data_IF_857914275857
#
_entry.id   IF_857914275857
#
_cell.length_a   1.000
_cell.length_b   1.000
_cell.length_c   1.000
_cell.angle_alpha   90.00
_cell.angle_beta   90.00
_cell.angle_gamma   90.00
#
_symmetry.space_group_name_H-M   'P 1'
#
loop_
_entity.id
_entity.type
_entity.pdbx_description
1 polymer ?
#
# COMPACT_ATOMS: atom_id res chain seq x y z
N UNK A 1 3.00 -15.41 -4.22
CA UNK A 1 3.49 -13.79 -5.02
C UNK A 1 3.61 -12.89 -4.01
N UNK A 2 4.64 -12.98 -3.50
CA UNK A 2 4.99 -11.41 -2.31
C UNK A 2 4.92 -10.42 -3.31
N UNK A 3 4.57 -8.94 -2.30
CA UNK A 3 4.31 -7.95 -3.35
C UNK A 3 5.44 -6.62 -1.96
N UNK A 4 6.24 -5.76 -2.38
CA UNK A 4 6.08 -3.89 -1.58
C UNK A 4 5.36 -3.63 -2.07
N UNK A 5 5.16 -2.73 -0.87
CA UNK A 5 4.40 -1.30 -0.93
C UNK A 5 5.61 -0.26 -1.49
N UNK A 6 5.04 0.90 -2.43
CA UNK A 6 5.68 2.02 -2.87
C UNK A 6 4.98 2.80 -3.05
N UNK A 7 5.09 4.08 -2.40
CA UNK A 7 4.04 5.62 -2.59
C UNK A 7 4.97 6.92 -3.00
N UNK A 8 4.12 7.46 -3.47
CA UNK A 8 4.40 9.33 -4.04
C UNK A 8 3.43 9.93 -3.17
N UNK A 9 4.05 10.92 -2.78
CA UNK A 9 3.49 11.79 -1.74
C UNK A 9 3.69 12.83 -1.95
N UNK A 10 3.16 14.85 -2.14
CA UNK A 10 3.37 15.54 -2.41
C UNK A 10 2.36 16.63 -2.11
N UNK A 11 2.11 18.26 -1.48
CA UNK A 11 1.24 19.01 -1.58
C UNK A 11 1.67 19.89 -2.84
N UNK A 12 0.48 19.23 -3.72
CA UNK A 12 0.69 20.40 -5.00
C UNK A 12 -0.81 20.58 -5.31
N UNK A 13 -0.51 21.47 -7.05
CA UNK A 13 -1.91 22.02 -7.17
C UNK A 13 -2.13 21.69 -8.81
N UNK A 14 -1.69 20.68 -9.05
CA UNK A 14 -1.55 20.19 -11.06
C UNK A 14 -2.47 20.78 -11.38
N UNK A 15 -3.02 21.47 -12.15
CA UNK A 15 -3.90 21.87 -13.55
C UNK A 15 -3.40 20.99 -14.47
N UNK A 16 -2.74 20.43 -14.90
CA UNK A 16 -2.46 19.80 -15.45
C UNK A 16 -1.84 18.45 -14.99
N UNK A 17 -1.92 17.38 -15.58
CA UNK A 17 -0.98 15.91 -15.05
C UNK A 17 0.26 16.53 -15.09
N UNK A 18 0.61 16.10 -13.36
CA UNK A 18 1.92 16.39 -13.32
C UNK A 18 2.64 15.11 -12.65
N UNK A 19 4.31 15.19 -12.47
CA UNK A 19 4.24 14.37 -11.99
C UNK A 19 4.26 14.44 -10.05
N UNK A 20 4.42 13.40 -9.29
CA UNK A 20 4.09 13.79 -7.68
C UNK A 20 5.88 13.11 -7.05
N UNK A 21 6.11 13.70 -6.04
CA UNK A 21 7.37 13.38 -5.34
C UNK A 21 7.04 11.86 -4.93
N UNK A 22 8.45 11.28 -4.92
CA UNK A 22 8.40 9.88 -4.49
C UNK A 22 8.52 9.86 -3.00
N UNK A 23 8.32 9.04 -2.32
CA UNK A 23 8.66 8.86 -0.78
C UNK A 23 9.86 8.08 -0.45
N UNK A 24 10.66 8.91 -0.60
CA UNK A 24 12.19 7.99 0.48
C UNK A 24 12.03 6.66 0.72
N UNK A 25 12.73 5.50 0.09
CA UNK A 25 12.92 4.51 1.40
C UNK A 25 13.93 4.01 0.91
N UNK A 26 13.67 2.78 1.78
CA UNK A 26 15.41 1.91 2.69
C UNK A 26 15.42 0.87 1.75
N UNK A 27 13.90 0.32 0.86
CA UNK A 27 13.89 -0.84 -0.30
C UNK A 27 14.09 -0.64 -1.45
N UNK A 28 13.99 0.72 -1.42
CA UNK A 28 13.72 1.21 -3.82
C UNK A 28 14.35 1.83 -3.43
N UNK A 29 15.26 2.36 -4.81
CA UNK A 29 15.96 3.68 -5.23
C UNK A 29 15.11 4.50 -5.55
N UNK A 30 15.09 5.86 -5.01
CA UNK A 30 14.67 6.94 -5.38
C UNK A 30 15.01 7.89 -5.70
N UNK A 31 14.61 8.70 -6.62
CA UNK A 31 14.96 10.30 -7.51
C UNK A 31 14.38 11.12 -7.61
N UNK A 32 13.87 12.54 -6.96
CA UNK A 32 13.28 13.09 -6.75
C UNK A 32 11.67 12.40 -7.09
N UNK A 33 10.77 12.40 -8.58
CA UNK A 33 9.42 11.76 -8.70
C UNK A 33 9.60 10.26 -9.23
N UNK A 34 11.02 9.80 -8.82
CA UNK A 34 11.14 8.36 -9.35
C UNK A 34 11.65 7.06 -8.60
N UNK A 35 10.40 6.30 -8.84
CA UNK A 35 11.19 4.83 -8.24
C UNK A 35 11.49 3.67 -8.83
N UNK A 36 12.71 3.28 -9.22
CA UNK A 36 13.38 2.64 -9.96
C UNK A 36 12.87 1.02 -9.86
N UNK A 37 12.24 0.26 -11.10
CA UNK A 37 11.45 -1.02 -10.71
C UNK A 37 12.51 -1.55 -10.38
N UNK A 38 12.29 -2.50 -9.26
CA UNK A 38 13.08 -3.98 -9.03
C UNK A 38 13.44 -4.86 -10.03
N UNK A 39 14.37 -5.75 -10.76
CA UNK A 39 14.13 -6.61 -11.44
C UNK A 39 13.61 -8.25 -10.89
N UNK A 40 13.40 -8.01 -9.33
CA UNK A 40 12.28 -9.04 -8.43
C UNK A 40 11.29 -8.97 -8.28
N UNK A 41 10.72 -7.46 -8.52
CA UNK A 41 9.11 -7.00 -8.37
C UNK A 41 8.56 -5.83 -9.76
N UNK A 42 8.52 -6.92 -10.96
CA UNK A 42 8.52 -5.75 -12.12
C UNK A 42 7.27 -6.30 -12.62
N UNK A 43 6.09 -6.38 -11.64
CA UNK A 43 4.31 -6.28 -11.84
C UNK A 43 3.82 -5.08 -11.33
N UNK A 44 3.14 -4.79 -11.63
CA UNK A 44 2.17 -3.70 -10.97
C UNK A 44 0.95 -4.94 -10.51
N UNK A 45 0.15 -5.05 -9.28
CA UNK A 45 -0.62 -6.17 -8.51
C UNK A 45 -1.24 -5.20 -7.68
N UNK A 46 -0.92 -4.24 -7.66
CA UNK A 46 -2.13 -2.87 -6.81
C UNK A 46 -1.80 -2.02 -7.21
N UNK A 47 -2.75 -0.72 -6.84
CA UNK A 47 -2.88 0.20 -7.31
C UNK A 47 -3.79 1.40 -6.59
N UNK A 48 -3.45 2.36 -6.28
CA UNK A 48 -4.39 3.57 -5.27
C UNK A 48 -4.19 5.06 -5.24
N UNK A 49 -4.99 5.59 -5.47
CA UNK A 49 -4.80 7.54 -5.46
C UNK A 49 -5.70 8.28 -4.42
N UNK A 50 -5.36 9.29 -3.44
CA UNK A 50 -5.83 9.47 -2.84
C UNK A 50 -5.33 10.90 -3.06
N UNK A 51 -6.69 11.94 -2.89
CA UNK A 51 -6.69 13.46 -2.60
C UNK A 51 -7.59 13.69 -1.58
N UNK A 52 -7.38 15.12 -0.93
CA UNK A 52 -8.01 15.79 0.01
C UNK A 52 -9.26 16.27 -0.26
N UNK A 53 -9.71 16.63 -1.24
CA UNK A 53 -11.03 16.60 -1.78
C UNK A 53 -11.58 17.01 -3.48
N UNK A 54 -10.05 16.77 -4.31
CA UNK A 54 -10.88 16.81 -5.87
C UNK A 54 -9.39 16.20 -6.70
N UNK A 55 -9.38 14.77 -6.52
CA UNK A 55 -8.45 13.91 -6.76
C UNK A 55 -9.55 12.74 -8.23
N UNK A 56 -8.83 13.31 -9.42
CA UNK A 56 -9.48 13.65 -10.70
C UNK A 56 -9.21 12.29 -11.59
N UNK A 57 -8.01 11.87 -11.55
CA UNK A 57 -7.32 10.43 -12.08
C UNK A 57 -5.26 10.41 -11.90
N UNK A 58 -5.16 9.63 -11.78
CA UNK A 58 -3.17 9.34 -11.79
C UNK A 58 -3.32 8.40 -12.47
N UNK A 59 -1.49 8.74 -13.40
CA UNK A 59 -0.71 7.43 -14.11
C UNK A 59 0.36 6.55 -13.66
N UNK A 60 0.87 5.85 -13.81
CA UNK A 60 1.77 4.90 -13.94
C UNK A 60 2.26 5.15 -15.39
N UNK A 61 3.78 5.85 -14.85
CA UNK A 61 4.86 6.29 -16.12
C UNK A 61 6.01 5.33 -16.18
N UNK A 62 6.42 4.75 -17.25
CA UNK A 62 7.90 4.66 -17.35
C UNK A 62 7.95 4.68 -18.82
N UNK A 63 9.53 5.38 -19.24
CA UNK A 63 10.18 5.98 -20.40
C UNK A 63 10.19 4.67 -21.16
N UNK A 64 9.86 3.17 -21.21
CA UNK A 64 9.36 2.13 -21.88
C UNK A 64 8.25 1.69 -22.40
N UNK A 65 7.13 2.38 -21.41
CA UNK A 65 5.92 1.70 -21.52
C UNK A 65 4.89 3.13 -22.68
N UNK A 66 4.29 2.28 -23.86
CA UNK A 66 4.00 2.96 -25.43
C UNK A 66 3.08 3.71 -24.99
N UNK A 67 2.22 2.90 -23.47
CA UNK A 67 0.82 4.05 -23.19
C UNK A 67 1.08 4.31 -21.50
N UNK A 68 0.93 4.93 -20.84
CA UNK A 68 0.36 4.96 -19.43
C UNK A 68 -0.42 4.12 -18.75
N UNK A 69 -0.45 3.58 -17.71
CA UNK A 69 -1.59 2.92 -16.95
C UNK A 69 -2.10 4.19 -16.42
N UNK A 70 -3.62 4.55 -17.00
CA UNK A 70 -4.14 5.51 -16.34
C UNK A 70 -5.66 4.90 -15.37
N UNK A 71 -5.60 5.65 -14.55
CA UNK A 71 -6.85 4.71 -13.07
C UNK A 71 -7.50 5.90 -12.71
N UNK A 72 -8.93 5.56 -13.09
CA UNK A 72 -9.65 6.74 -12.49
C UNK A 72 -10.63 6.95 -11.40
N UNK A 73 -10.64 6.15 -10.62
CA UNK A 73 -10.82 5.66 -9.38
C UNK A 73 -9.98 6.44 -8.45
N UNK A 74 -10.38 6.97 -7.17
CA UNK A 74 -9.58 7.83 -6.14
C UNK A 74 -10.41 7.28 -5.33
N UNK A 75 -10.15 8.40 -4.13
CA UNK A 75 -10.79 8.28 -3.07
C UNK A 75 -10.24 9.53 -2.38
N UNK A 76 -11.62 10.08 -1.34
CA UNK A 76 -10.82 11.25 -0.18
C UNK A 76 -9.82 10.51 0.59
N UNK A 77 -8.82 11.33 0.65
CA UNK A 77 -7.93 11.09 2.51
C UNK A 77 -8.70 11.19 3.59
N UNK A 78 -9.49 11.89 3.85
CA UNK A 78 -10.09 12.02 4.57
C UNK A 78 -11.24 10.85 4.77
N UNK A 79 -11.21 10.16 3.70
CA UNK A 79 -12.63 8.90 3.60
C UNK A 79 -11.71 8.17 4.01
N UNK A 80 -12.98 6.60 4.43
CA UNK A 80 -11.98 5.44 4.95
C UNK A 80 -12.64 4.13 3.21
N UNK A 81 -13.01 4.91 2.67
CA UNK A 81 -13.19 4.14 1.72
C UNK A 81 -12.78 3.07 1.00
N UNK A 82 -11.34 3.18 1.60
CA UNK A 82 -10.06 2.57 0.89
C UNK A 82 -9.99 1.56 -0.12
N UNK A 83 -11.64 0.62 -0.50
CA UNK A 83 -11.82 -0.60 -1.21
C UNK A 83 -12.25 0.25 -2.49
N UNK A 84 -13.24 0.89 -2.52
CA UNK A 84 -13.88 1.84 -3.88
C UNK A 84 -12.81 2.23 -4.52
N UNK A 85 -11.39 2.92 -4.42
CA UNK A 85 -10.57 3.23 -5.21
C UNK A 85 -9.27 2.25 -5.17
N UNK A 86 -9.13 1.19 -4.27
CA UNK A 86 -8.37 0.36 -4.58
C UNK A 86 -8.22 -0.56 -6.13
N UNK A 87 -7.69 -0.29 -6.66
CA UNK A 87 -7.25 -1.55 -8.44
C UNK A 87 -6.89 -2.90 -7.58
N UNK A 88 -7.32 -3.96 -7.32
CA UNK A 88 -6.49 -5.28 -7.01
C UNK A 88 -6.32 -6.04 -8.78
N UNK A 89 -5.09 -6.10 -8.76
CA UNK A 89 -4.70 -6.62 -9.87
C UNK A 89 -3.83 -8.07 -9.24
N UNK A 90 -3.84 -8.47 -8.52
CA UNK A 90 -3.10 -9.62 -7.79
C UNK A 90 -3.46 -10.78 -8.90
N UNK A 91 -4.17 -11.20 -9.09
CA UNK A 91 -5.16 -12.24 -10.50
C UNK A 91 -4.40 -11.83 -11.62
N UNK A 92 -3.78 -10.77 -12.08
CA UNK A 92 -4.06 -10.34 -13.57
C UNK A 92 -3.15 -8.94 -13.14
N UNK A 93 -1.74 -9.04 -12.99
CA UNK A 93 -0.94 -7.87 -12.70
C UNK A 93 -0.70 -7.27 -14.19
N UNK A 94 0.05 -5.97 -14.17
CA UNK A 94 0.51 -4.97 -15.51
C UNK A 94 1.89 -5.37 -15.06
N UNK A 95 2.47 -5.70 -16.42
CA UNK A 95 3.82 -6.15 -16.69
C UNK A 95 4.46 -4.11 -16.64
N UNK A 96 5.40 -4.40 -15.86
CA UNK A 96 6.94 -3.16 -16.10
C UNK A 96 7.77 -3.62 -16.38
N UNK A 97 8.46 -2.83 -16.47
CA UNK A 97 10.23 -2.47 -17.08
C UNK A 97 10.86 -2.65 -15.86
N UNK A 98 11.58 -3.45 -15.74
CA UNK A 98 12.32 -3.58 -14.41
C UNK A 98 13.41 -3.00 -14.78
N UNK A 99 14.58 -2.48 -13.79
CA UNK A 99 15.51 -1.23 -13.81
C UNK A 99 14.98 0.61 -14.28
N UNK A 100 14.05 0.43 -14.73
CA UNK A 100 13.53 1.71 -15.25
C UNK A 100 12.79 2.19 -13.85
N UNK A 101 13.00 3.99 -14.18
CA UNK A 101 12.43 4.63 -13.18
C UNK A 101 10.58 4.24 -13.50
N UNK A 102 9.84 4.78 -12.29
CA UNK A 102 8.23 4.45 -12.59
C UNK A 102 8.00 5.76 -11.61
N UNK A 103 7.21 6.51 -12.19
CA UNK A 103 6.54 7.57 -11.71
C UNK A 103 5.51 7.72 -11.97
N UNK A 104 4.82 8.32 -11.01
CA UNK A 104 3.52 8.25 -10.67
C UNK A 104 2.98 9.71 -11.04
N UNK A 105 1.81 10.16 -11.98
CA UNK A 105 1.17 11.46 -12.05
C UNK A 105 -0.20 11.84 -11.60
N UNK A 106 -0.67 12.87 -11.44
CA UNK A 106 -1.54 13.08 -10.63
C UNK A 106 -2.66 14.60 -11.59
N UNK A 107 -3.82 14.25 -11.26
CA UNK A 107 -4.55 15.33 -12.08
C UNK A 107 -5.32 15.85 -11.01
N UNK A 108 -5.24 17.20 -10.51
CA UNK A 108 -6.42 17.66 -9.34
C UNK A 108 -7.26 19.03 -9.77
N UNK A 109 -8.12 19.39 -9.21
CA UNK A 109 -8.19 21.49 -9.00
C UNK A 109 -7.89 22.01 -8.19
N UNK A 110 -7.38 21.79 -6.88
CA UNK A 110 -7.12 22.49 -5.73
C UNK A 110 -5.59 22.08 -5.10
N UNK A 111 -5.06 22.81 -4.48
CA UNK A 111 -3.48 22.57 -4.12
C UNK A 111 -3.87 21.70 -2.80
N UNK A 112 -3.17 20.39 -2.76
CA UNK A 112 -3.62 19.53 -1.58
C UNK A 112 -2.96 18.64 -1.73
N UNK A 113 -2.65 18.02 -0.57
CA UNK A 113 -2.60 16.80 -0.35
C UNK A 113 -2.64 15.45 -1.52
N UNK A 114 -1.44 14.85 -2.07
CA UNK A 114 -1.79 13.54 -2.94
C UNK A 114 -1.14 12.38 -2.72
N UNK A 115 -1.46 11.77 -2.73
CA UNK A 115 -0.98 10.20 -2.47
C UNK A 115 -1.39 8.91 -3.41
N UNK A 116 -0.12 8.60 -4.10
CA UNK A 116 -0.62 7.86 -5.03
C UNK A 116 0.65 6.21 -4.09
N UNK A 117 -0.13 4.96 -4.34
CA UNK A 117 0.48 3.85 -3.84
C UNK A 117 0.36 3.03 -4.74
N UNK A 118 1.27 2.43 -4.84
CA UNK A 118 1.51 1.17 -5.70
C UNK A 118 2.06 -0.05 -5.07
N UNK A 119 1.85 -1.40 -5.36
CA UNK A 119 1.62 -2.60 -5.05
C UNK A 119 2.78 -3.74 -6.47
N UNK A 120 4.01 -3.70 -5.79
CA UNK A 120 4.81 -4.43 -6.65
C UNK A 120 4.91 -5.39 -6.48
N UNK A 121 4.99 -6.91 -7.11
CA UNK A 121 5.14 -8.17 -7.41
C UNK A 121 5.86 -8.93 -8.17
N UNK A 122 6.54 -9.69 -7.68
CA UNK A 122 7.22 -10.80 -8.73
C UNK A 122 6.34 -11.94 -9.47
N UNK A 123 5.02 -11.46 -9.67
CA UNK A 123 4.19 -11.83 -10.61
C UNK A 123 2.96 -11.80 -10.35
N UNK A 124 1.93 -13.13 -10.85
CA UNK A 124 0.49 -13.25 -10.52
C UNK A 124 0.80 -14.61 -9.44
N UNK A 125 -0.58 -13.69 -8.58
CA UNK A 125 -1.02 -14.68 -7.43
C UNK A 125 -1.86 -15.94 -8.20
N UNK A 126 -1.58 -17.12 -7.60
CA UNK A 126 -2.28 -18.44 -8.01
C UNK A 126 -3.44 -18.18 -7.65
N UNK A 127 -4.19 -18.85 -8.05
CA UNK A 127 -5.97 -19.16 -7.43
C UNK A 127 -6.12 -19.43 -6.24
N UNK A 128 -5.55 -20.60 -6.36
CA UNK A 128 -5.68 -20.94 -4.66
C UNK A 128 -4.65 -20.17 -3.53
N UNK A 129 -3.82 -19.42 -4.09
CA UNK A 129 -3.23 -18.70 -2.86
C UNK A 129 -3.91 -17.45 -2.39
N UNK A 130 -5.54 -17.56 -3.48
CA UNK A 130 -6.11 -15.86 -3.40
C UNK A 130 -7.58 -17.15 -2.68
N UNK A 131 -7.97 -17.97 -3.28
CA UNK A 131 -9.36 -18.84 -2.04
C UNK A 131 -9.05 -19.60 -1.45
N UNK A 132 -7.91 -20.53 -1.62
CA UNK A 132 -8.06 -21.60 -0.46
C UNK A 132 -7.09 -21.23 0.82
N UNK A 133 -7.39 -19.62 1.21
CA UNK A 133 -6.69 -19.86 2.35
C UNK A 133 -7.63 -19.68 3.64
N UNK A 134 -7.09 -19.96 4.72
CA UNK A 134 -7.78 -20.17 5.95
C UNK A 134 -6.81 -19.93 6.90
N UNK A 135 -6.91 -18.27 7.16
CA UNK A 135 -6.61 -17.21 8.42
C UNK A 135 -6.58 -18.57 9.74
N UNK A 136 -5.20 -18.81 10.16
CA UNK A 136 -5.05 -19.76 11.66
C UNK A 136 -5.33 -18.92 13.02
N UNK A 137 -4.80 -17.53 12.26
CA UNK A 137 -4.58 -17.03 14.11
C UNK A 137 -5.02 -15.67 13.55
N UNK A 138 -5.37 -14.61 14.06
CA UNK A 138 -5.39 -12.95 13.89
C UNK A 138 -4.72 -12.92 15.33
N UNK A 139 -3.60 -11.34 15.21
CA UNK A 139 -3.44 -10.54 16.18
C UNK A 139 -3.32 -9.11 16.04
N UNK A 140 -3.52 -8.47 17.30
CA UNK A 140 -3.66 -7.28 17.25
C UNK A 140 -2.46 -6.66 17.72
N UNK A 141 -1.96 -5.56 17.32
CA UNK A 141 -1.09 -4.38 18.17
C UNK A 141 -1.38 -3.04 18.26
N UNK A 142 -0.55 -2.36 18.70
CA UNK A 142 -0.65 -0.83 18.72
C UNK A 142 1.04 -0.55 18.86
N UNK A 143 1.04 1.27 18.40
CA UNK A 143 2.44 1.84 18.19
C UNK A 143 2.04 2.89 18.71
N UNK A 144 2.07 3.67 19.66
CA UNK A 144 2.61 5.15 19.91
C UNK A 144 3.55 6.16 19.37
N UNK A 145 3.88 5.94 18.35
CA UNK A 145 4.90 7.16 17.83
C UNK A 145 3.93 7.64 16.15
N UNK A 146 4.64 9.07 16.44
CA UNK A 146 4.47 10.32 15.69
C UNK A 146 4.79 10.01 14.20
N UNK A 147 3.99 10.03 13.56
CA UNK A 147 3.75 10.05 11.66
C UNK A 147 4.78 10.99 11.22
N UNK A 148 5.33 11.07 10.46
CA UNK A 148 6.08 11.75 9.78
C UNK A 148 5.31 11.74 8.22
N UNK A 149 5.09 13.33 7.80
CA UNK A 149 4.29 13.34 6.69
C UNK A 149 5.46 13.19 5.63
N UNK A 150 5.07 12.18 4.52
CA UNK A 150 5.32 12.23 3.42
C UNK A 150 7.26 11.47 3.08
N UNK A 151 6.74 10.53 4.89
CA UNK A 151 8.11 10.05 4.94
C UNK A 151 7.40 8.30 5.52
N UNK A 152 8.42 7.44 5.29
CA UNK A 152 8.18 6.07 5.80
C UNK A 152 8.46 6.23 8.04
N UNK A 153 7.59 6.43 8.20
CA UNK A 153 8.15 5.76 9.91
C UNK A 153 8.09 4.80 10.23
N UNK A 154 9.06 4.14 11.15
CA UNK A 154 9.17 2.80 11.77
C UNK A 154 7.96 3.16 13.26
N UNK A 155 7.17 1.88 13.02
CA UNK A 155 6.19 1.85 14.53
C UNK A 155 6.46 0.80 14.91
N UNK A 156 7.05 0.67 16.03
CA UNK A 156 7.69 -0.76 16.79
C UNK A 156 6.19 -0.87 17.37
N UNK A 157 5.89 -1.68 16.74
CA UNK A 157 4.25 -2.85 17.30
C UNK A 157 4.56 -3.06 18.72
N UNK A 158 3.46 -3.15 19.24
CA UNK A 158 3.16 -4.14 21.01
C UNK A 158 2.13 -5.09 20.31
N UNK A 159 2.15 -6.40 20.62
CA UNK A 159 1.47 -7.14 20.43
C UNK A 159 0.39 -7.65 21.49
N UNK A 160 -0.94 -7.84 21.03
CA UNK A 160 -1.47 -8.24 22.32
C UNK A 160 -1.75 -9.48 22.84
N UNK A 161 -0.82 -10.22 22.48
CA UNK A 161 -0.63 -11.77 22.32
C UNK A 161 0.73 -12.29 21.50
N UNK A 162 1.15 -13.40 21.98
CA UNK A 162 2.42 -13.62 21.55
C UNK A 162 1.52 -15.10 20.70
N UNK A 163 1.99 -15.55 19.60
CA UNK A 163 2.02 -16.62 18.82
C UNK A 163 2.93 -17.87 19.18
N UNK A 164 1.66 -19.19 19.25
CA UNK A 164 2.75 -20.35 19.81
C UNK A 164 4.05 -20.42 19.40
N UNK A 165 4.77 -21.55 19.24
CA UNK A 165 5.97 -21.29 18.32
C UNK A 165 5.61 -22.03 17.03
N UNK A 166 6.08 -21.67 16.01
CA UNK A 166 6.10 -21.90 15.00
C UNK A 166 6.38 -21.32 13.49
N UNK A 167 6.44 -21.23 12.35
CA UNK A 167 6.41 -20.72 11.31
C UNK A 167 4.88 -20.10 10.51
N UNK A 168 5.04 -18.57 10.55
CA UNK A 168 3.69 -17.76 9.87
C UNK A 168 4.10 -17.31 8.78
N UNK A 169 3.23 -17.31 8.30
CA UNK A 169 2.89 -16.64 6.87
C UNK A 169 2.17 -15.67 6.43
N UNK A 170 2.30 -14.08 6.57
CA UNK A 170 0.69 -13.23 6.62
C UNK A 170 0.04 -13.35 5.66
N UNK A 171 -1.40 -13.27 6.05
CA UNK A 171 -2.13 -13.84 4.52
C UNK A 171 -3.56 -12.37 4.99
N UNK A 172 -3.29 -11.36 5.48
CA UNK A 172 -3.95 -9.96 5.79
C UNK A 172 -3.48 -9.26 6.27
N UNK A 173 -3.64 -7.83 6.08
CA UNK A 173 -3.45 -7.15 7.23
C UNK A 173 -4.25 -5.95 7.17
N UNK A 174 -5.13 -5.44 8.59
CA UNK A 174 -5.60 -4.12 8.47
C UNK A 174 -4.66 -3.28 9.89
N UNK A 175 -4.75 -1.83 9.48
CA UNK A 175 -3.74 -1.08 9.84
C UNK A 175 -5.29 0.17 10.06
N UNK A 176 -4.98 0.78 11.07
CA UNK A 176 -5.76 2.02 11.59
C UNK A 176 -5.11 3.26 12.06
N UNK A 177 -5.61 4.70 11.94
CA UNK A 177 -4.47 5.49 12.79
C UNK A 177 -5.80 6.56 13.05
N UNK A 178 -5.58 7.31 13.90
CA UNK A 178 -6.21 8.10 15.34
C UNK A 178 -6.13 9.34 14.09
N UNK A 179 -7.19 10.05 14.24
CA UNK A 179 -7.94 11.23 12.97
C UNK A 179 -6.52 12.39 13.99
N UNK A 180 -6.70 12.28 15.51
CA UNK A 180 -5.64 13.01 15.93
C UNK A 180 -4.58 13.09 16.08
N UNK A 181 -4.12 12.06 15.46
CA UNK A 181 -2.60 11.55 15.10
C UNK A 181 -2.10 11.83 13.66
N UNK A 182 -3.42 11.51 12.94
CA UNK A 182 -2.67 11.67 11.50
C UNK A 182 -4.15 12.56 10.68
N UNK A 183 -4.13 13.71 10.06
CA UNK A 183 -5.39 14.21 9.80
C UNK A 183 -5.72 13.79 8.20
N UNK A 184 -5.02 12.95 7.79
CA UNK A 184 -5.29 12.37 6.58
C UNK A 184 -4.60 10.82 6.55
N UNK A 185 -5.45 9.56 5.84
CA UNK A 185 -5.00 8.65 5.54
C UNK A 185 -3.91 8.40 5.06
N UNK A 186 -3.08 7.26 5.62
CA UNK A 186 -1.38 6.64 5.82
C UNK A 186 -1.92 5.17 4.98
N UNK A 187 -0.18 4.84 4.81
CA UNK A 187 -0.31 3.52 4.35
C UNK A 187 0.64 2.56 5.00
N UNK A 188 0.52 1.37 5.64
CA UNK A 188 0.98 0.78 6.14
C UNK A 188 1.84 -0.54 5.66
N UNK A 189 3.00 -0.57 5.91
CA UNK A 189 3.83 -2.17 5.08
C UNK A 189 3.89 -3.04 6.68
N UNK A 190 4.63 -4.07 6.41
CA UNK A 190 5.32 -4.67 7.28
C UNK A 190 7.07 -5.00 7.10
N UNK A 191 6.96 -4.79 8.28
CA UNK A 191 9.08 -4.49 8.32
C UNK A 191 8.81 -6.09 8.93
N UNK A 192 9.23 -7.33 8.01
CA UNK A 192 9.87 -8.47 9.08
C UNK A 192 11.19 -8.87 8.60
N UNK A 193 11.44 -9.80 10.13
CA UNK A 193 13.20 -9.94 10.11
C UNK A 193 13.71 -10.45 8.65
N UNK A 194 13.00 -11.67 8.56
CA UNK A 194 13.59 -12.44 7.89
C UNK A 194 13.19 -12.23 6.46
N UNK A 195 12.28 -11.39 5.71
CA UNK A 195 12.42 -11.42 4.68
C UNK A 195 12.19 -9.41 4.27
N UNK A 196 13.15 -9.54 2.83
CA UNK A 196 13.18 -8.17 1.92
C UNK A 196 11.92 -7.39 1.35
N UNK A 197 10.82 -7.94 1.57
CA UNK A 197 9.54 -8.33 1.23
C UNK A 197 8.76 -7.42 2.14
N UNK A 198 8.06 -6.00 1.40
CA UNK A 198 7.44 -4.96 2.55
C UNK A 198 5.85 -5.13 2.27
N UNK A 199 4.89 -6.49 2.37
CA UNK A 199 3.88 -6.00 1.89
C UNK A 199 3.08 -5.03 2.95
N UNK A 200 1.34 -4.70 2.42
CA UNK A 200 0.94 -3.41 3.14
C UNK A 200 0.10 -3.19 2.21
N UNK A 201 -0.85 -2.92 3.67
CA UNK A 201 -2.45 -2.20 2.90
C UNK A 201 -2.83 -0.57 3.18
N UNK A 202 -3.35 0.37 2.48
CA UNK A 202 -3.99 1.64 3.12
C UNK A 202 -4.48 1.40 4.50
N UNK A 203 -4.27 2.45 5.50
CA UNK A 203 -4.55 2.55 6.40
C UNK A 203 -6.53 3.02 6.70
N UNK A 204 -6.73 2.53 7.40
CA UNK A 204 -8.60 3.06 7.63
C UNK A 204 -8.44 4.11 9.21
N UNK A 205 -9.71 5.33 9.12
CA UNK A 205 -9.36 6.05 10.57
C UNK A 205 -10.22 5.02 11.58
N UNK A 206 -9.30 5.57 12.56
CA UNK A 206 -9.83 4.73 13.69
C UNK A 206 -10.11 5.75 14.39
N UNK A 207 -11.42 5.35 15.37
CA UNK A 207 -11.96 6.44 16.43
C UNK A 207 -11.98 6.40 17.73
N UNK A 208 -12.00 6.89 18.78
CA UNK A 208 -12.16 6.09 19.94
C UNK A 208 -11.10 5.61 20.71
N UNK A 209 -11.62 4.39 21.36
CA UNK A 209 -10.57 3.41 22.08
C UNK A 209 -10.35 2.22 21.15
N UNK A 210 -9.54 2.29 19.61
CA UNK A 210 -8.80 1.45 19.00
C UNK A 210 -10.65 0.62 18.05
N UNK A 211 -11.38 1.51 18.34
CA UNK A 211 -12.73 1.31 17.46
C UNK A 211 -12.59 1.46 15.84
N UNK A 212 -12.89 0.48 14.81
CA UNK A 212 -13.04 1.03 13.68
C UNK A 212 -14.05 1.87 13.55
N UNK A 213 -14.10 2.83 12.67
CA UNK A 213 -15.46 3.89 12.34
C UNK A 213 -16.54 3.23 11.82
N UNK A 214 -15.94 2.55 10.66
CA UNK A 214 -16.49 1.67 10.02
C UNK A 214 -15.70 0.05 9.47
N UNK A 215 -15.74 -0.71 9.58
CA UNK A 215 -15.77 -1.98 9.20
C UNK A 215 -15.71 -1.76 7.73
N UNK A 216 -13.94 -1.43 6.95
CA UNK A 216 -13.63 -1.32 5.33
C UNK A 216 -12.67 -2.02 4.87
N UNK A 217 -11.90 -2.59 5.40
CA UNK A 217 -10.49 -3.14 4.90
C UNK A 217 -9.97 -4.52 5.51
N UNK A 218 -9.75 -5.31 4.12
CA UNK A 218 -8.64 -6.36 4.33
C UNK A 218 -9.06 -7.73 5.47
N UNK A 219 -10.05 -7.93 6.15
CA UNK A 219 -10.72 -8.98 6.68
C UNK A 219 -11.30 -10.36 5.44
N UNK A 220 -11.04 -10.70 5.57
CA UNK A 220 -11.63 -11.94 4.48
C UNK A 220 -13.05 -11.77 3.82
N UNK A 221 -13.92 -11.01 4.54
CA UNK A 221 -15.20 -10.29 4.76
C UNK A 221 -15.83 -9.56 3.65
N UNK A 222 -14.81 -8.76 3.02
CA UNK A 222 -15.09 -7.55 2.01
C UNK A 222 -14.35 -7.75 0.85
N UNK A 223 -14.17 -8.77 0.23
CA UNK A 223 -13.98 -8.84 -1.42
C UNK A 223 -12.31 -8.58 -2.07
N UNK A 224 -11.32 -8.08 -0.82
CA UNK A 224 -9.93 -8.20 -1.24
C UNK A 224 -9.08 -9.90 -0.32
N UNK A 225 -8.84 -10.00 -1.24
CA UNK A 225 -8.13 -11.34 -0.88
C UNK A 225 -7.13 -10.92 -1.16
N UNK A 226 -5.97 -10.91 0.15
CA UNK A 226 -4.12 -10.83 0.00
C UNK A 226 -4.24 -12.37 -0.57
N UNK A 227 -3.35 -12.67 -1.12
CA UNK A 227 -2.59 -13.75 -1.51
C UNK A 227 -1.71 -14.27 -0.79
N UNK A 228 -1.91 -15.81 -0.56
CA UNK A 228 -0.60 -16.11 0.43
C UNK A 228 0.60 -16.28 -0.40
N UNK A 229 1.39 -15.27 0.71
CA UNK A 229 2.94 -15.06 0.41
C UNK A 229 3.58 -16.25 1.23
N UNK A 230 3.84 -17.45 0.87
CA UNK A 230 4.86 -18.35 1.54
C UNK A 230 6.30 -17.71 1.51
N UNK A 231 6.69 -16.75 0.93
CA UNK A 231 7.95 -16.29 1.05
C UNK A 231 8.48 -15.26 1.63
N UNK A 232 6.71 -14.54 2.37
CA UNK A 232 7.02 -13.62 3.65
C UNK A 232 6.48 -14.54 4.77
N UNK A 233 7.45 -14.90 5.44
CA UNK A 233 6.88 -16.03 6.34
C UNK A 233 8.14 -15.43 7.45
N UNK A 234 8.00 -15.34 8.87
CA UNK A 234 8.99 -15.33 10.12
C UNK A 234 8.43 -16.74 11.06
N UNK A 235 9.76 -16.55 11.71
CA UNK A 235 9.29 -17.61 12.78
C UNK A 235 9.34 -16.95 14.07
N UNK A 236 8.59 -17.56 14.68
CA UNK A 236 8.66 -17.39 16.57
C UNK A 236 9.21 -18.69 17.05
N UNK A 237 9.94 -18.42 17.89
CA UNK A 237 10.59 -18.92 18.43
C UNK A 237 10.39 -19.52 20.26
#
# INVERSE_FOLDING_TARGET
>A
MPFDVVAWYESMQPTALAPIDAVVDDVYRTSGDDIYVKPRAPFLAGFMYQAITTPKYAELRQPSLKIPYRFYRSYLLGSNTFGSAFYNFFAKPFPLYKGEKLQAHVMNAANEIQMVVAMLSDGKAKVADLENVTPTHNITGHADQALTAGAWTHCAMTWDQDLPKGKYAVVGMLGGTYKAATPTTAVARLKLLDTTWRPGCGLNMTVADKTELLHQGYSHAQGIQWPLMREISFAHD
#
